data_IF_581682450141
#
_entry.id   IF_581682450141
#
_cell.length_a   1.000
_cell.length_b   1.000
_cell.length_c   1.000
_cell.angle_alpha   90.00
_cell.angle_beta   90.00
_cell.angle_gamma   90.00
#
_symmetry.space_group_name_H-M   'P 1'
#
loop_
_entity.id
_entity.type
_entity.pdbx_description
1 polymer ?
#
# COMPACT_ATOMS: atom_id res chain seq x y z
N UNK A 1 -21.57 -21.42 -7.04
CA UNK A 1 -23.05 -20.38 -6.59
C UNK A 1 -23.45 -20.78 -5.71
N UNK A 2 -23.83 -20.43 -3.99
CA UNK A 2 -24.26 -20.52 -3.64
C UNK A 2 -25.85 -19.98 -3.56
N UNK A 3 -26.89 -20.37 -3.41
CA UNK A 3 -28.20 -20.48 -3.61
C UNK A 3 -29.23 -20.43 -2.13
N UNK A 4 -30.50 -19.50 -1.85
CA UNK A 4 -31.07 -19.88 -0.82
C UNK A 4 -31.62 -18.62 -0.46
N UNK A 5 -32.63 -18.85 0.13
CA UNK A 5 -33.38 -17.53 1.05
C UNK A 5 -32.40 -16.92 2.23
N UNK A 6 -32.85 -15.69 2.53
CA UNK A 6 -31.78 -14.88 3.52
C UNK A 6 -32.21 -16.09 4.93
N UNK A 7 -31.16 -15.92 5.47
CA UNK A 7 -30.99 -16.87 7.00
C UNK A 7 -30.46 -18.20 6.15
N UNK A 8 -30.57 -18.79 5.68
CA UNK A 8 -30.48 -20.56 5.03
C UNK A 8 -29.44 -21.32 5.59
N UNK A 9 -28.32 -20.14 6.15
CA UNK A 9 -26.81 -20.60 6.17
C UNK A 9 -25.49 -20.38 4.85
N UNK A 10 -25.85 -19.92 3.86
CA UNK A 10 -25.32 -19.73 2.74
C UNK A 10 -23.56 -19.16 3.26
N UNK A 11 -23.73 -17.56 4.23
CA UNK A 11 -23.09 -17.12 4.29
C UNK A 11 -21.94 -17.71 4.88
N UNK A 12 -22.87 -18.43 6.29
CA UNK A 12 -21.79 -18.78 7.60
C UNK A 12 -20.70 -20.56 6.49
N UNK A 13 -21.84 -21.02 5.55
CA UNK A 13 -20.83 -22.45 5.01
C UNK A 13 -20.18 -21.70 4.34
N UNK A 14 -20.24 -20.28 3.32
CA UNK A 14 -19.26 -19.88 2.36
C UNK A 14 -17.54 -19.06 3.30
N UNK A 15 -18.30 -18.43 4.26
CA UNK A 15 -17.32 -17.32 5.18
C UNK A 15 -16.81 -18.07 6.59
N UNK A 16 -17.58 -18.43 7.48
CA UNK A 16 -17.34 -19.27 8.52
C UNK A 16 -16.52 -20.39 8.50
N UNK A 17 -17.41 -21.14 7.49
CA UNK A 17 -16.55 -22.61 7.57
C UNK A 17 -15.82 -22.84 6.32
N UNK A 18 -15.85 -22.28 4.80
CA UNK A 18 -14.70 -22.67 4.02
C UNK A 18 -13.95 -21.90 4.43
N UNK A 19 -14.03 -20.40 3.91
CA UNK A 19 -13.02 -19.67 3.89
C UNK A 19 -12.24 -19.42 5.06
N UNK A 20 -12.78 -19.35 6.49
CA UNK A 20 -12.03 -19.91 7.50
C UNK A 20 -11.11 -20.93 7.70
N UNK A 21 -11.33 -22.16 6.94
CA UNK A 21 -10.56 -23.34 7.49
C UNK A 21 -9.56 -23.23 6.28
N UNK A 22 -9.74 -22.83 4.67
CA UNK A 22 -9.15 -22.29 4.11
C UNK A 22 -7.52 -21.64 4.27
N UNK A 23 -8.34 -20.33 4.88
CA UNK A 23 -7.22 -19.02 5.67
C UNK A 23 -6.61 -19.99 6.59
N UNK A 24 -6.92 -20.61 7.63
CA UNK A 24 -6.00 -21.35 8.81
C UNK A 24 -5.70 -22.04 8.54
N UNK A 25 -5.76 -22.97 7.12
CA UNK A 25 -4.65 -24.01 6.59
C UNK A 25 -3.23 -23.30 5.88
N UNK A 26 -3.78 -22.00 5.08
CA UNK A 26 -2.84 -21.10 4.46
C UNK A 26 -1.86 -20.70 5.75
N UNK A 27 -2.59 -20.19 6.54
CA UNK A 27 -1.23 -20.06 8.10
C UNK A 27 -0.60 -20.74 8.93
N UNK A 28 -0.81 -21.70 8.55
CA UNK A 28 -0.50 -22.77 9.60
C UNK A 28 0.69 -23.37 8.46
N UNK A 29 0.80 -23.20 7.03
CA UNK A 29 1.95 -23.28 6.48
C UNK A 29 2.99 -22.10 6.44
N UNK A 30 2.28 -21.00 7.41
CA UNK A 30 3.87 -20.16 7.36
C UNK A 30 4.72 -20.39 8.34
N UNK A 31 5.92 -19.60 8.31
CA UNK A 31 7.13 -20.02 9.65
C UNK A 31 6.37 -19.71 10.98
N UNK A 32 7.08 -20.86 11.75
CA UNK A 32 6.69 -19.96 13.37
C UNK A 32 6.35 -18.61 13.93
N UNK A 33 7.89 -18.32 13.23
CA UNK A 33 7.36 -16.42 13.74
C UNK A 33 6.44 -16.03 13.11
N UNK A 34 6.30 -16.15 11.96
CA UNK A 34 4.93 -15.74 11.26
C UNK A 34 3.36 -15.93 11.86
N UNK A 35 3.54 -17.49 12.47
CA UNK A 35 2.29 -17.78 13.22
C UNK A 35 2.14 -17.04 14.45
N UNK A 36 3.33 -16.38 14.78
CA UNK A 36 3.01 -15.65 16.61
C UNK A 36 2.63 -14.54 16.08
N UNK A 37 2.69 -14.12 15.33
CA UNK A 37 1.89 -12.36 15.33
C UNK A 37 0.98 -12.62 14.47
N UNK A 38 0.55 -13.78 14.04
CA UNK A 38 -1.12 -13.81 12.90
C UNK A 38 -2.02 -13.89 14.20
N UNK A 39 -1.84 -14.95 15.71
CA UNK A 39 -2.41 -15.42 16.62
C UNK A 39 -3.64 -16.59 16.15
N UNK A 40 -3.60 -17.12 16.65
CA UNK A 40 -4.32 -18.77 16.81
C UNK A 40 -5.94 -18.15 15.95
N UNK A 41 -5.91 -18.61 15.04
CA UNK A 41 -7.34 -18.49 14.17
C UNK A 41 -8.19 -19.46 15.26
N UNK A 42 -9.51 -19.43 15.11
CA UNK A 42 -10.37 -19.78 15.58
C UNK A 42 -10.64 -21.39 14.72
N UNK A 43 -10.85 -22.17 15.08
CA UNK A 43 -11.18 -23.38 14.23
C UNK A 43 -12.38 -23.68 14.24
N UNK A 44 -13.03 -23.67 12.83
CA UNK A 44 -14.73 -23.91 12.61
C UNK A 44 -14.84 -24.89 13.04
N UNK A 45 -16.79 -24.79 13.04
CA UNK A 45 -17.06 -25.99 13.65
C UNK A 45 -17.37 -26.74 12.47
N UNK A 46 -16.52 -27.80 12.54
CA UNK A 46 -16.71 -28.86 11.48
C UNK A 46 -15.46 -29.85 11.45
N UNK A 47 -16.49 -30.90 11.30
CA UNK A 47 -15.52 -32.89 11.28
C UNK A 47 -13.83 -32.57 10.38
N UNK A 48 -14.58 -32.80 9.52
CA UNK A 48 -12.82 -32.35 8.10
C UNK A 48 -13.81 -31.97 6.93
N UNK A 49 -12.66 -31.09 6.64
CA UNK A 49 -12.63 -30.57 4.78
C UNK A 49 -11.26 -31.14 4.08
N UNK A 50 -11.70 -31.98 3.22
CA UNK A 50 -10.38 -31.80 1.86
C UNK A 50 -10.09 -31.13 0.93
N UNK A 51 -9.24 -31.24 0.45
CA UNK A 51 -9.17 -30.67 -1.20
C UNK A 51 -9.32 -29.25 -0.74
N UNK A 52 -9.25 -28.24 0.27
CA UNK A 52 -9.23 -26.34 0.16
C UNK A 52 -7.78 -26.13 0.04
N UNK A 53 -8.35 -25.48 -1.26
CA UNK A 53 -6.71 -24.22 -1.68
C UNK A 53 -7.12 -23.27 -0.77
N UNK A 54 -5.45 -22.38 -0.67
CA UNK A 54 -5.42 -21.30 0.19
C UNK A 54 -6.98 -20.74 -0.76
N UNK A 55 -7.56 -19.45 0.51
CA UNK A 55 -8.75 -19.07 0.66
C UNK A 55 -8.93 -17.25 0.43
N UNK A 56 -9.67 -16.83 -0.17
CA UNK A 56 -9.72 -15.54 -0.05
C UNK A 56 -11.25 -14.92 -0.18
N UNK A 57 -11.33 -14.49 0.77
CA UNK A 57 -12.73 -13.49 0.41
C UNK A 57 -12.44 -11.92 -0.33
N UNK A 58 -13.44 -12.12 -0.95
CA UNK A 58 -14.08 -10.97 -1.48
C UNK A 58 -15.01 -10.28 -1.14
N UNK A 59 -15.85 -9.03 0.14
CA UNK A 59 -16.53 -9.18 0.16
C UNK A 59 -16.90 -7.54 0.26
N UNK A 60 -18.09 -7.63 0.55
CA UNK A 60 -18.38 -5.66 0.23
C UNK A 60 -18.45 -4.69 1.65
N UNK A 61 -17.30 -5.00 2.71
CA UNK A 61 -17.02 -4.74 3.61
C UNK A 61 -16.08 -3.17 3.39
N UNK A 62 -16.95 -2.24 3.76
CA UNK A 62 -16.22 -1.20 3.60
C UNK A 62 -14.91 -0.97 3.59
N UNK A 63 -14.33 -0.74 2.60
CA UNK A 63 -12.59 -0.21 2.70
C UNK A 63 -12.11 0.50 3.57
N UNK A 64 -10.72 0.66 4.12
CA UNK A 64 -10.24 1.28 5.03
C UNK A 64 -10.10 2.78 4.90
N UNK A 65 -11.54 3.47 6.00
CA UNK A 65 -11.70 5.04 5.82
C UNK A 65 -10.41 5.89 6.03
N UNK A 66 -8.89 5.84 5.18
CA UNK A 66 -7.64 6.68 5.53
C UNK A 66 -8.25 7.45 4.10
N UNK A 67 -8.08 8.69 4.76
CA UNK A 67 -8.26 10.14 3.78
C UNK A 67 -6.80 10.12 2.75
N UNK A 68 -6.03 9.63 2.97
CA UNK A 68 -5.07 9.26 1.86
C UNK A 68 -4.89 7.81 1.12
N UNK A 69 -6.17 7.25 1.34
CA UNK A 69 -6.28 5.70 0.43
C UNK A 69 -6.46 6.31 -0.77
N UNK A 70 -6.81 6.52 -1.76
CA UNK A 70 -7.13 6.61 -3.79
C UNK A 70 -7.50 4.94 -4.21
N UNK A 71 -7.99 5.27 -5.38
CA UNK A 71 -8.17 3.82 -5.96
C UNK A 71 -7.23 3.29 -6.64
N UNK A 72 -5.69 4.53 -7.25
CA UNK A 72 -4.48 3.82 -7.35
C UNK A 72 -3.82 3.31 -6.11
N UNK A 73 -3.79 3.52 -4.60
CA UNK A 73 -3.28 2.85 -3.95
C UNK A 73 -3.49 1.54 -3.67
N UNK A 74 -5.19 1.63 -3.00
CA UNK A 74 -5.92 0.37 -3.07
C UNK A 74 -5.79 -0.47 -3.88
N UNK A 75 -5.02 -0.30 -5.55
CA UNK A 75 -5.04 -0.92 -6.61
C UNK A 75 -3.52 -1.54 -6.82
N UNK A 76 -2.51 -0.96 -6.10
CA UNK A 76 -1.41 -1.06 -6.33
C UNK A 76 -0.53 -0.65 -7.47
N UNK A 77 -1.41 0.09 -8.57
CA UNK A 77 -1.19 0.75 -9.71
C UNK A 77 -0.41 2.02 -9.50
N UNK A 78 -1.05 3.01 -8.32
CA UNK A 78 0.33 3.64 -7.87
C UNK A 78 1.88 3.81 -7.33
N UNK A 79 1.76 2.48 -7.05
CA UNK A 79 3.42 2.12 -7.05
C UNK A 79 3.98 1.74 -8.19
N UNK A 80 3.30 0.96 -9.38
CA UNK A 80 3.99 0.98 -10.71
C UNK A 80 4.17 2.74 -11.23
N UNK A 81 3.17 3.48 -11.05
CA UNK A 81 3.47 5.03 -11.48
C UNK A 81 4.85 5.38 -10.81
N UNK A 82 5.02 5.18 -9.81
CA UNK A 82 5.65 5.75 -8.70
C UNK A 82 7.21 5.52 -9.44
N UNK A 83 7.30 3.91 -9.77
CA UNK A 83 8.91 2.97 -10.22
C UNK A 83 8.91 4.27 -11.67
N UNK A 84 7.58 4.07 -12.65
CA UNK A 84 7.71 4.69 -13.87
C UNK A 84 8.08 5.93 -13.70
N UNK A 85 8.07 6.87 -12.89
CA UNK A 85 8.54 8.62 -13.00
C UNK A 85 9.71 8.48 -12.62
N UNK A 86 10.01 7.72 -11.07
CA UNK A 86 11.19 7.86 -10.86
C UNK A 86 12.59 7.34 -11.80
N UNK A 87 12.26 6.15 -12.83
CA UNK A 87 13.12 5.33 -13.77
C UNK A 87 13.09 6.71 -15.08
N UNK A 88 12.04 7.21 -15.60
CA UNK A 88 11.77 7.75 -16.94
C UNK A 88 11.69 9.20 -16.51
N UNK A 89 11.18 9.51 -15.23
CA UNK A 89 10.99 11.12 -15.01
C UNK A 89 11.57 11.80 -15.05
N UNK A 90 11.62 13.50 -15.99
CA UNK A 90 12.58 14.34 -15.90
C UNK A 90 12.10 15.35 -14.98
N UNK A 91 13.02 15.66 -14.09
CA UNK A 91 12.89 16.35 -12.94
C UNK A 91 12.77 18.09 -13.52
N UNK A 92 11.57 18.61 -12.79
CA UNK A 92 11.92 20.46 -13.66
C UNK A 92 11.79 21.17 -12.56
N UNK A 93 11.76 22.45 -11.91
CA UNK A 93 12.29 23.13 -10.42
C UNK A 93 10.70 23.47 -10.92
N UNK A 94 9.85 23.39 -9.87
CA UNK A 94 8.44 24.37 -9.75
C UNK A 94 8.32 25.68 -9.95
N UNK A 95 9.62 26.72 -9.68
CA UNK A 95 9.36 28.11 -9.73
C UNK A 95 9.53 28.77 -11.11
N UNK A 96 10.69 27.85 -11.95
CA UNK A 96 11.55 28.45 -13.53
C UNK A 96 11.47 27.61 -13.99
N UNK A 97 10.86 26.13 -13.88
CA UNK A 97 10.34 25.25 -14.97
C UNK A 97 12.07 24.69 -16.09
N UNK A 98 12.67 24.98 -15.43
CA UNK A 98 14.48 24.29 -15.63
C UNK A 98 14.08 22.92 -15.20
N UNK A 99 14.74 22.34 -16.28
CA UNK A 99 15.11 21.06 -15.80
C UNK A 99 16.30 20.72 -15.04
N UNK A 100 16.24 19.79 -13.87
CA UNK A 100 17.19 19.82 -12.66
C UNK A 100 18.11 18.80 -12.74
N UNK A 101 19.28 19.48 -12.80
CA UNK A 101 20.39 18.40 -13.19
C UNK A 101 21.57 18.36 -12.03
N UNK A 102 22.58 17.02 -12.07
CA UNK A 102 23.28 17.26 -11.41
C UNK A 102 23.75 18.35 -11.46
N UNK A 103 24.41 19.38 -9.82
CA UNK A 103 25.33 19.89 -9.39
C UNK A 103 26.83 19.25 -8.94
N UNK A 104 27.77 19.89 -9.22
CA UNK A 104 29.09 20.23 -8.49
C UNK A 104 29.28 20.63 -6.88
N UNK A 105 29.45 20.18 -6.04
CA UNK A 105 30.07 20.94 -5.01
C UNK A 105 30.39 22.33 -5.36
N UNK A 106 30.97 22.73 -6.06
CA UNK A 106 31.35 23.88 -6.51
C UNK A 106 30.46 25.12 -6.98
N UNK A 107 29.76 24.53 -7.88
CA UNK A 107 28.33 24.62 -8.08
C UNK A 107 27.33 25.66 -7.18
N UNK A 108 26.94 24.56 -5.90
CA UNK A 108 26.28 24.60 -4.95
C UNK A 108 26.91 25.41 -3.81
N UNK A 109 28.42 25.59 -3.58
CA UNK A 109 29.31 26.53 -3.08
C UNK A 109 29.10 28.14 -3.85
N UNK A 110 29.25 28.06 -5.41
CA UNK A 110 28.56 29.29 -5.88
C UNK A 110 27.20 30.08 -5.83
N UNK A 111 26.76 29.21 -5.65
CA UNK A 111 24.63 29.23 -5.61
C UNK A 111 24.92 30.24 -4.13
N UNK A 112 25.24 29.14 -3.55
CA UNK A 112 25.18 29.99 -1.85
C UNK A 112 25.92 31.20 -1.61
N UNK A 113 26.80 30.73 -2.28
CA UNK A 113 27.91 32.76 -2.27
C UNK A 113 26.87 33.80 -2.76
N UNK A 114 26.38 33.33 -4.25
CA UNK A 114 25.72 34.37 -4.76
C UNK A 114 24.25 35.02 -3.68
N UNK A 115 24.14 33.62 -3.35
CA UNK A 115 22.40 34.20 -2.61
C UNK A 115 22.75 34.79 -1.12
N UNK A 116 24.01 34.45 -0.38
CA UNK A 116 24.78 35.55 0.38
C UNK A 116 24.89 36.75 0.64
N UNK A 117 25.41 37.35 -0.81
CA UNK A 117 25.16 38.50 -1.53
C UNK A 117 24.16 39.38 -1.98
N UNK A 118 22.85 38.59 -2.22
CA UNK A 118 21.49 38.90 -2.49
C UNK A 118 20.95 39.08 -1.21
N UNK A 119 20.89 38.53 -0.26
CA UNK A 119 19.91 39.10 0.82
C UNK A 119 20.87 40.23 1.87
N UNK A 120 22.11 40.22 1.47
CA UNK A 120 22.48 41.70 1.90
C UNK A 120 21.96 42.93 1.17
N UNK A 121 21.71 42.77 0.07
CA UNK A 121 21.43 43.92 -0.57
C UNK A 121 19.89 44.45 -0.54
N UNK A 122 18.87 43.34 -0.10
CA UNK A 122 17.94 43.56 0.59
C UNK A 122 17.18 43.83 1.51
N UNK A 123 18.73 44.39 2.67
CA UNK A 123 18.36 44.87 4.13
C UNK A 123 18.75 46.09 4.16
N UNK A 124 19.04 46.32 3.16
CA UNK A 124 19.53 48.40 3.02
C UNK A 124 19.05 49.24 2.36
N UNK A 125 17.64 48.94 2.21
CA UNK A 125 16.86 49.86 1.85
C UNK A 125 15.44 49.39 2.19
N UNK A 126 15.35 49.53 3.38
CA UNK A 126 14.26 50.22 4.56
C UNK A 126 14.90 50.90 5.71
#
# INVERSE_FOLDING_TARGET
>A
VMTGLSGSGKSSLAFDTIFADGQRRYMESLSSSARQFLGQMEKPDVDSIEGLSPAISIDQKTTSKNPRSTVGTVTEIYDYLRLLYARIGVPHCPVCGREIRQQTVDQVVLYLGLCGHRQKAARHTA
#
